data_IF_816065401770
#
_entry.id   IF_816065401770
#
_cell.length_a   1.000
_cell.length_b   1.000
_cell.length_c   1.000
_cell.angle_alpha   90.00
_cell.angle_beta   90.00
_cell.angle_gamma   90.00
#
_symmetry.space_group_name_H-M   'P 1'
#
loop_
_entity.id
_entity.type
_entity.pdbx_description
1 polymer ?
#
# COMPACT_ATOMS: atom_id res chain seq x y z
N UNK A 1 -8.31 16.20 5.67
CA UNK A 1 -8.30 15.65 4.52
C UNK A 1 -9.61 14.87 4.18
N UNK A 2 -9.91 14.53 2.84
CA UNK A 2 -11.40 14.27 2.39
C UNK A 2 -10.82 12.59 3.16
N UNK A 3 -10.42 12.06 3.66
CA UNK A 3 -10.28 10.27 4.46
C UNK A 3 -10.07 10.59 5.50
N UNK A 4 -9.88 9.79 6.53
CA UNK A 4 -9.82 9.78 8.43
C UNK A 4 -8.31 9.20 8.35
N UNK A 5 -7.39 8.51 7.27
CA UNK A 5 -6.31 8.19 7.29
C UNK A 5 -6.12 7.95 5.73
N UNK A 6 -4.73 7.66 5.34
CA UNK A 6 -3.99 7.22 4.13
C UNK A 6 -3.54 5.99 4.06
N UNK A 7 -4.42 5.28 3.44
CA UNK A 7 -3.78 3.47 3.38
C UNK A 7 -4.81 2.59 3.60
N UNK A 8 -4.63 1.17 4.05
CA UNK A 8 -4.92 0.44 4.57
C UNK A 8 -4.62 -0.19 6.23
N UNK A 9 -5.56 -0.93 6.29
CA UNK A 9 -4.88 -1.84 7.84
C UNK A 9 -5.34 -3.46 7.79
N UNK A 10 -4.41 -3.91 7.72
CA UNK A 10 -4.47 -5.59 7.32
C UNK A 10 -4.42 -6.57 8.76
N UNK A 11 -5.62 -7.43 9.20
CA UNK A 11 -5.26 -7.53 10.92
C UNK A 11 -5.51 -9.36 10.33
N UNK A 12 -5.48 -10.32 11.32
CA UNK A 12 -5.48 -11.69 11.20
C UNK A 12 -7.03 -11.58 12.39
N UNK A 13 -7.78 -12.26 12.41
CA UNK A 13 -8.91 -13.16 12.88
C UNK A 13 -8.26 -14.46 13.65
N UNK A 14 -7.94 -14.58 14.78
CA UNK A 14 -7.59 -15.77 15.61
C UNK A 14 -8.89 -16.41 15.59
N UNK A 15 -8.47 -17.87 15.72
CA UNK A 15 -9.45 -18.91 16.24
C UNK A 15 -9.40 -19.14 17.57
N UNK A 16 -10.09 -18.69 18.26
CA UNK A 16 -9.97 -18.45 19.65
C UNK A 16 -9.83 -19.99 20.43
N UNK A 17 -8.69 -20.58 21.45
CA UNK A 17 -8.86 -21.57 21.91
C UNK A 17 -10.14 -21.35 22.39
N UNK A 18 -10.42 -22.55 22.51
CA UNK A 18 -11.74 -22.92 24.00
C UNK A 18 -11.06 -23.08 25.18
N UNK A 19 -11.24 -22.22 26.03
CA UNK A 19 -11.09 -22.56 27.43
C UNK A 19 -11.90 -21.58 28.22
N UNK A 20 -13.42 -21.74 28.13
CA UNK A 20 -14.17 -21.21 29.07
C UNK A 20 -15.27 -22.01 29.29
N UNK A 21 -14.95 -23.47 30.29
CA UNK A 21 -16.22 -24.03 30.86
C UNK A 21 -16.46 -23.63 31.95
N UNK A 22 -17.80 -22.73 31.63
CA UNK A 22 -18.93 -22.32 31.87
C UNK A 22 -19.43 -23.69 32.85
N UNK A 23 -18.75 -24.10 33.78
CA UNK A 23 -19.88 -24.68 34.56
C UNK A 23 -20.56 -24.10 35.19
N UNK A 24 -21.98 -24.43 34.78
CA UNK A 24 -23.53 -24.41 34.77
C UNK A 24 -24.35 -25.49 35.52
N UNK A 25 -23.42 -26.20 36.48
CA UNK A 25 -24.08 -27.04 37.02
C UNK A 25 -24.93 -26.47 38.08
N UNK A 26 -26.77 -26.15 37.64
CA UNK A 26 -27.20 -25.76 38.77
C UNK A 26 -27.41 -26.47 40.24
N UNK A 27 -26.66 -26.57 41.43
CA UNK A 27 -27.62 -27.30 42.40
C UNK A 27 -28.20 -26.27 43.31
N UNK A 28 -29.61 -26.23 43.83
CA UNK A 28 -30.21 -25.92 44.76
C UNK A 28 -29.90 -25.61 46.13
N UNK A 29 -30.47 -25.28 46.79
CA UNK A 29 -29.71 -24.72 48.31
C UNK A 29 -29.78 -25.61 49.64
N UNK A 30 -29.10 -25.18 50.65
CA UNK A 30 -29.22 -25.28 51.93
C UNK A 30 -29.01 -26.63 52.62
N UNK A 31 -28.83 -26.57 53.59
CA UNK A 31 -28.19 -25.78 54.81
C UNK A 31 -27.44 -25.83 55.92
N UNK A 32 -26.50 -24.47 56.41
CA UNK A 32 -25.59 -24.89 57.64
C UNK A 32 -25.26 -25.62 58.88
N UNK A 33 -23.67 -25.52 58.39
CA UNK A 33 -22.95 -25.81 60.02
C UNK A 33 -21.38 -25.31 60.15
N UNK A 34 -21.24 -25.15 61.15
CA UNK A 34 -20.40 -23.74 62.07
C UNK A 34 -19.03 -24.15 61.79
N UNK A 35 -18.30 -23.32 62.71
CA UNK A 35 -17.03 -23.34 63.50
C UNK A 35 -15.19 -23.69 62.19
N UNK A 36 -14.55 -22.79 62.44
CA UNK A 36 -14.28 -21.97 62.98
C UNK A 36 -12.45 -21.96 63.08
N UNK A 37 -12.12 -20.91 63.26
CA UNK A 37 -10.73 -20.24 63.52
C UNK A 37 -9.53 -21.08 62.86
N UNK A 38 -8.21 -20.60 62.56
CA UNK A 38 -7.34 -19.29 62.78
C UNK A 38 -6.02 -19.32 62.47
N UNK A 39 -4.99 -18.18 61.99
CA UNK A 39 -4.11 -17.80 61.95
C UNK A 39 -3.01 -18.24 61.12
N UNK A 40 -1.71 -17.67 60.87
CA UNK A 40 -1.09 -16.49 60.88
C UNK A 40 -0.54 -16.31 59.62
N UNK A 41 -0.06 -14.60 59.91
CA UNK A 41 1.18 -14.00 59.11
C UNK A 41 2.45 -14.27 60.12
N UNK A 42 3.68 -14.08 60.04
CA UNK A 42 4.29 -12.44 59.59
C UNK A 42 5.86 -13.17 58.49
N UNK A 43 6.23 -12.23 57.31
CA UNK A 43 6.84 -10.77 57.60
C UNK A 43 8.02 -11.27 57.97
N UNK A 44 9.03 -10.83 57.10
CA UNK A 44 10.33 -9.52 56.82
C UNK A 44 11.81 -10.34 57.44
N UNK A 45 12.59 -9.41 56.58
CA UNK A 45 13.35 -8.39 55.89
C UNK A 45 14.23 -8.35 55.68
N UNK A 46 14.98 -7.47 54.58
CA UNK A 46 15.87 -7.53 53.83
C UNK A 46 17.19 -7.05 54.58
N UNK A 47 18.35 -7.56 54.15
CA UNK A 47 19.82 -6.89 54.51
C UNK A 47 20.56 -6.80 53.23
N UNK A 48 21.19 -5.86 52.52
CA UNK A 48 21.95 -5.71 51.64
C UNK A 48 23.38 -5.92 51.59
N UNK A 49 24.15 -6.58 51.11
CA UNK A 49 25.95 -6.42 50.73
C UNK A 49 26.63 -6.85 49.50
N UNK A 50 27.20 -5.92 48.55
CA UNK A 50 27.79 -5.92 48.02
C UNK A 50 29.18 -5.25 48.08
N UNK A 51 30.55 -5.98 47.02
CA UNK A 51 30.56 -6.55 46.26
C UNK A 51 31.75 -7.22 46.31
N UNK A 52 31.58 -8.24 45.99
CA UNK A 52 33.71 -9.09 45.42
C UNK A 52 34.04 -9.52 43.90
N UNK A 53 34.88 -8.48 43.00
CA UNK A 53 34.91 -9.31 41.94
C UNK A 53 36.19 -10.59 41.93
N UNK A 54 35.41 -11.72 40.67
CA UNK A 54 36.81 -12.12 39.98
C UNK A 54 35.28 -13.28 38.98
N UNK A 55 36.07 -14.00 38.13
CA UNK A 55 36.45 -13.44 36.74
C UNK A 55 35.44 -14.55 35.59
N UNK A 56 35.78 -13.84 34.15
CA UNK A 56 34.83 -14.02 33.16
C UNK A 56 34.62 -15.91 32.68
N UNK A 57 33.75 -16.66 32.93
CA UNK A 57 33.34 -18.06 32.87
C UNK A 57 32.48 -18.50 31.42
N UNK A 58 32.18 -16.87 31.02
CA UNK A 58 30.52 -17.40 30.36
C UNK A 58 30.96 -17.42 28.71
N UNK A 59 32.55 -17.11 28.16
CA UNK A 59 32.48 -17.18 26.91
C UNK A 59 32.79 -18.23 26.10
N UNK A 60 33.30 -19.88 27.37
CA UNK A 60 33.40 -20.85 26.90
C UNK A 60 32.28 -21.85 26.59
N UNK A 61 31.23 -21.69 27.82
CA UNK A 61 30.15 -21.70 27.98
C UNK A 61 29.21 -21.90 26.46
N UNK A 62 29.15 -20.67 26.12
CA UNK A 62 28.52 -19.45 25.11
C UNK A 62 28.96 -20.52 23.42
N UNK A 63 30.50 -20.59 23.27
CA UNK A 63 30.51 -21.52 22.30
C UNK A 63 30.45 -23.17 22.49
N UNK A 64 30.70 -23.20 23.44
CA UNK A 64 30.08 -25.30 23.48
C UNK A 64 28.57 -25.13 23.02
N UNK A 65 28.01 -24.34 23.82
CA UNK A 65 26.36 -24.47 22.78
C UNK A 65 26.61 -24.14 21.56
N UNK A 66 27.31 -23.35 20.95
CA UNK A 66 27.10 -22.98 19.48
C UNK A 66 27.69 -24.11 18.55
N UNK A 67 28.21 -24.72 19.19
CA UNK A 67 29.23 -25.69 18.45
C UNK A 67 28.38 -27.22 18.37
N UNK A 68 27.85 -27.67 19.88
CA UNK A 68 26.64 -28.58 20.03
C UNK A 68 25.46 -28.45 19.19
N UNK A 69 25.29 -27.17 18.99
CA UNK A 69 23.78 -26.89 18.05
C UNK A 69 24.13 -26.68 16.50
N UNK A 70 25.60 -26.43 16.01
CA UNK A 70 25.91 -26.69 14.72
C UNK A 70 26.17 -27.81 14.60
N UNK A 71 26.37 -28.78 15.61
CA UNK A 71 26.80 -30.59 14.99
C UNK A 71 25.65 -30.69 15.42
N UNK A 72 24.67 -30.44 16.19
CA UNK A 72 22.85 -31.31 16.08
C UNK A 72 22.14 -30.93 14.66
N UNK A 73 22.44 -29.53 14.18
CA UNK A 73 22.48 -29.03 12.80
C UNK A 73 22.87 -30.20 11.77
N UNK A 74 23.97 -30.25 11.55
CA UNK A 74 24.70 -30.68 10.73
C UNK A 74 25.00 -32.02 10.51
N UNK A 75 24.26 -32.59 11.70
CA UNK A 75 23.96 -34.29 11.78
C UNK A 75 22.50 -34.56 11.50
N UNK A 76 21.75 -34.13 12.18
CA UNK A 76 20.12 -34.20 11.12
C UNK A 76 19.80 -33.88 10.09
N UNK A 77 20.70 -32.89 9.68
CA UNK A 77 20.97 -32.58 7.86
C UNK A 77 21.69 -33.77 7.16
N UNK A 78 22.37 -34.68 7.95
CA UNK A 78 23.13 -35.55 6.92
C UNK A 78 22.74 -36.75 7.23
N UNK A 79 21.67 -36.87 8.06
CA UNK A 79 20.62 -38.37 8.07
C UNK A 79 19.49 -37.66 7.55
N UNK A 80 18.40 -36.22 7.26
CA UNK A 80 17.72 -36.01 5.98
C UNK A 80 18.16 -35.73 4.81
N UNK A 81 19.55 -36.45 4.60
CA UNK A 81 20.04 -36.32 2.93
C UNK A 81 19.53 -37.56 2.63
N UNK A 82 19.21 -38.77 3.23
CA UNK A 82 19.02 -40.35 2.70
C UNK A 82 17.47 -40.36 2.31
N UNK A 83 16.86 -39.57 2.96
CA UNK A 83 15.31 -40.02 2.72
C UNK A 83 14.58 -38.91 1.40
N UNK A 84 14.31 -39.05 0.25
CA UNK A 84 13.94 -38.70 -0.55
C UNK A 84 12.34 -37.94 -0.24
N UNK A 85 12.09 -37.05 1.39
CA UNK A 85 11.47 -36.74 1.49
C UNK A 85 11.67 -35.30 1.27
N UNK A 86 10.07 -34.23 0.90
CA UNK A 86 10.13 -32.95 0.33
C UNK A 86 10.39 -32.24 1.36
N UNK A 87 10.89 -30.91 1.10
CA UNK A 87 11.64 -30.02 2.07
C UNK A 87 10.10 -28.95 2.26
N UNK A 88 9.50 -29.54 3.37
CA UNK A 88 8.18 -28.11 3.98
C UNK A 88 8.77 -27.37 4.40
N UNK A 89 9.07 -26.15 4.15
CA UNK A 89 9.63 -25.10 4.34
C UNK A 89 8.23 -24.23 4.96
N UNK A 90 8.09 -24.06 6.27
CA UNK A 90 7.26 -22.77 7.09
C UNK A 90 7.36 -21.63 6.04
N UNK A 91 6.61 -20.95 5.07
CA UNK A 91 6.98 -19.30 5.37
C UNK A 91 6.29 -18.25 5.94
N UNK A 92 6.77 -17.34 6.23
CA UNK A 92 6.60 -16.59 7.44
C UNK A 92 5.37 -15.58 7.04
N UNK A 93 5.07 -14.91 7.48
CA UNK A 93 3.91 -13.81 7.22
C UNK A 93 4.33 -12.53 5.98
N UNK A 94 4.25 -12.50 5.09
CA UNK A 94 4.31 -11.30 4.26
C UNK A 94 3.28 -10.75 3.81
N UNK A 95 3.56 -9.38 3.21
CA UNK A 95 2.23 -8.35 3.06
C UNK A 95 2.62 -8.10 1.45
N UNK A 96 1.67 -8.26 0.21
CA UNK A 96 2.14 -7.35 -1.27
C UNK A 96 0.65 -6.60 -1.24
N UNK A 97 1.14 -5.47 -1.76
CA UNK A 97 -0.15 -4.43 -1.81
C UNK A 97 0.58 -4.11 -3.69
N UNK A 98 -0.16 -3.81 -4.71
CA UNK A 98 0.04 -3.55 -5.58
C UNK A 98 -0.98 -2.46 -6.08
N UNK A 99 -0.55 -1.24 -6.26
CA UNK A 99 -1.42 -0.10 -6.99
C UNK A 99 -1.32 0.20 -8.13
N UNK A 100 -2.23 -0.48 -8.98
CA UNK A 100 -2.27 0.45 -10.53
C UNK A 100 -3.19 1.20 -10.98
N UNK A 101 -2.04 2.61 -11.16
CA UNK A 101 -2.78 3.39 -11.92
C UNK A 101 -3.07 3.01 -13.57
N UNK A 102 -2.61 2.44 -14.28
CA UNK A 102 -3.26 1.61 -15.16
C UNK A 102 -4.48 1.71 -15.58
N UNK A 103 -5.03 2.96 -16.45
CA UNK A 103 -6.47 3.10 -17.13
C UNK A 103 -6.46 4.58 -17.16
N UNK A 104 -6.23 4.55 -18.22
CA UNK A 104 -7.27 5.82 -18.94
C UNK A 104 -8.56 5.45 -19.44
N UNK A 105 -9.50 6.06 -19.08
CA UNK A 105 -11.17 6.01 -19.33
C UNK A 105 -12.10 4.90 -19.21
N UNK A 106 -11.50 3.61 -18.45
CA UNK A 106 -12.85 3.10 -17.97
C UNK A 106 -12.59 1.75 -16.51
N UNK A 107 -11.21 2.39 -16.24
CA UNK A 107 -10.97 1.26 -15.29
C UNK A 107 -10.15 2.44 -14.07
N UNK A 108 -10.84 2.37 -13.02
CA UNK A 108 -10.37 3.64 -12.50
C UNK A 108 -9.20 2.67 -11.23
N UNK A 109 -8.24 2.98 -10.84
CA UNK A 109 -7.18 2.45 -10.05
C UNK A 109 -7.70 1.64 -9.24
N UNK A 110 -7.12 0.51 -9.29
CA UNK A 110 -7.52 -0.70 -8.50
C UNK A 110 -5.89 -0.97 -7.75
N UNK A 111 -6.27 -1.89 -7.01
CA UNK A 111 -5.75 -2.53 -5.50
C UNK A 111 -5.14 -4.15 -5.59
N UNK A 112 -4.31 -4.38 -5.85
CA UNK A 112 -4.16 -5.95 -5.31
C UNK A 112 -3.18 -6.11 -3.81
N UNK A 113 -4.58 -7.38 -3.07
CA UNK A 113 -3.90 -6.96 -1.62
C UNK A 113 -3.47 -8.86 -1.81
N UNK A 114 -2.14 -9.13 -1.54
CA UNK A 114 -1.41 -10.42 -1.31
C UNK A 114 -1.06 -10.82 -0.13
N UNK A 115 -1.72 -11.65 0.87
CA UNK A 115 -0.95 -12.11 2.46
C UNK A 115 -0.68 -13.76 2.07
N UNK A 116 0.41 -13.58 2.35
CA UNK A 116 1.31 -15.02 2.80
C UNK A 116 1.17 -14.94 4.44
N UNK A 117 0.08 -16.14 4.53
CA UNK A 117 -0.09 -16.44 6.01
C UNK A 117 0.63 -17.67 6.39
N UNK A 118 1.77 -17.47 7.33
CA UNK A 118 2.96 -18.49 7.79
C UNK A 118 1.94 -19.72 8.35
N UNK A 119 1.13 -19.50 9.28
CA UNK A 119 0.92 -20.47 10.06
C UNK A 119 -1.15 -20.39 9.93
N UNK A 120 -1.47 -20.75 8.87
CA UNK A 120 -2.88 -21.03 8.55
C UNK A 120 -4.09 -21.20 9.44
N UNK A 121 -3.58 -22.25 10.35
CA UNK A 121 -4.54 -22.95 11.06
C UNK A 121 -4.87 -22.13 12.43
N UNK A 122 -4.15 -21.30 12.22
CA UNK A 122 -4.00 -20.09 13.43
C UNK A 122 -5.08 -18.75 13.76
N UNK A 123 -5.66 -18.81 12.36
CA UNK A 123 -6.43 -17.50 11.72
C UNK A 123 -7.93 -18.28 10.93
N UNK A 124 -8.87 -17.45 11.15
CA UNK A 124 -10.08 -18.03 10.48
C UNK A 124 -10.68 -17.23 9.41
N UNK A 125 -9.56 -15.87 9.42
CA UNK A 125 -10.29 -14.63 8.50
C UNK A 125 -9.19 -13.72 8.35
N UNK A 126 -8.78 -12.80 7.39
CA UNK A 126 -8.25 -12.07 7.01
C UNK A 126 -9.09 -10.79 7.06
N UNK A 127 -8.65 -9.80 7.83
CA UNK A 127 -9.30 -8.76 8.12
C UNK A 127 -8.26 -7.09 7.28
N UNK A 128 -9.24 -6.40 6.25
CA UNK A 128 -8.56 -5.16 5.97
C UNK A 128 -9.28 -3.67 6.21
N UNK A 129 -9.26 -3.06 6.46
CA UNK A 129 -9.85 -1.69 6.31
C UNK A 129 -9.21 -0.86 5.76
N UNK A 130 -10.70 -0.05 5.00
CA UNK A 130 -9.80 0.92 4.11
C UNK A 130 -11.01 2.05 4.85
N UNK A 131 -10.20 3.28 4.57
CA UNK A 131 -10.55 4.76 5.03
C UNK A 131 -11.64 5.08 3.66
N UNK A 132 -12.19 4.51 2.94
CA UNK A 132 -13.28 4.85 1.84
C UNK A 132 -14.36 3.41 1.58
N UNK A 133 -15.61 3.92 0.68
CA UNK A 133 -16.63 3.24 0.62
C UNK A 133 -16.21 1.95 -0.55
N UNK A 134 -15.79 0.97 0.07
CA UNK A 134 -15.78 -0.03 -0.77
C UNK A 134 -17.23 -0.74 -0.98
N UNK A 135 -17.35 -1.30 -2.12
CA UNK A 135 -18.79 -2.46 -2.55
C UNK A 135 -18.11 -3.90 -2.80
N UNK A 136 -18.86 -4.84 -2.08
CA UNK A 136 -18.93 -6.68 -2.71
C UNK A 136 -18.15 -6.81 -4.10
N UNK A 137 -19.37 -5.54 -5.06
CA UNK A 137 -18.82 -5.78 -6.83
C UNK A 137 -17.38 -5.26 -7.31
N UNK A 138 -16.83 -4.38 -6.22
CA UNK A 138 -15.93 -3.83 -6.55
C UNK A 138 -14.02 -4.82 -5.90
N UNK A 139 -14.49 -5.85 -5.22
CA UNK A 139 -14.14 -7.16 -4.59
C UNK A 139 -13.92 -8.09 -5.67
N UNK A 140 -12.96 -8.57 -6.16
CA UNK A 140 -12.43 -9.71 -6.71
C UNK A 140 -11.34 -11.08 -6.09
N UNK A 141 -11.60 -12.12 -6.08
CA UNK A 141 -10.43 -12.94 -5.90
C UNK A 141 -9.63 -13.17 -7.23
N UNK A 142 -8.26 -13.17 -7.10
CA UNK A 142 -7.49 -13.29 -8.06
C UNK A 142 -6.77 -15.10 -7.56
N UNK A 143 -6.70 -15.58 -6.90
CA UNK A 143 -6.19 -16.87 -6.56
C UNK A 143 -6.85 -17.92 -7.58
N UNK A 144 -8.25 -17.88 -7.79
CA UNK A 144 -9.02 -18.42 -9.25
C UNK A 144 -8.03 -18.55 -10.33
N UNK A 145 -7.83 -17.39 -10.30
CA UNK A 145 -7.26 -16.68 -12.08
C UNK A 145 -5.51 -16.92 -12.23
N UNK A 146 -5.38 -17.09 -11.08
CA UNK A 146 -3.16 -17.49 -10.62
C UNK A 146 -3.21 -19.12 -11.49
N UNK A 147 -3.58 -19.49 -11.91
CA UNK A 147 -3.57 -20.92 -12.33
C UNK A 147 -2.12 -21.30 -13.29
N UNK A 148 -1.67 -20.46 -13.83
CA UNK A 148 -0.28 -20.63 -14.43
C UNK A 148 1.21 -20.45 -14.06
N UNK A 149 1.61 -21.04 -13.82
CA UNK A 149 3.06 -20.94 -13.82
C UNK A 149 3.69 -19.52 -14.05
N UNK A 150 3.64 -18.63 -15.14
CA UNK A 150 3.95 -17.74 -15.87
C UNK A 150 3.52 -16.50 -14.71
N UNK A 151 2.15 -16.60 -14.29
CA UNK A 151 1.90 -15.51 -13.22
C UNK A 151 1.83 -15.65 -11.70
N UNK A 152 2.55 -16.75 -11.65
CA UNK A 152 2.59 -17.18 -9.97
C UNK A 152 4.39 -16.65 -10.11
N UNK A 153 5.33 -16.82 -11.00
CA UNK A 153 6.70 -16.73 -11.33
C UNK A 153 6.76 -15.04 -11.11
N UNK A 154 5.69 -14.40 -11.75
CA UNK A 154 5.68 -13.07 -12.12
C UNK A 154 5.17 -12.07 -10.84
N UNK A 155 4.77 -12.50 -10.05
CA UNK A 155 4.41 -12.42 -8.57
C UNK A 155 5.28 -12.37 -7.49
N UNK A 156 5.79 -13.75 -7.56
CA UNK A 156 6.89 -13.93 -6.35
C UNK A 156 8.51 -14.07 -6.97
N UNK A 157 8.47 -13.53 -8.60
CA UNK A 157 9.75 -13.37 -9.06
C UNK A 157 10.63 -14.67 -8.93
N UNK A 158 10.07 -15.88 -8.76
CA UNK A 158 10.81 -17.05 -8.74
C UNK A 158 10.64 -18.41 -9.70
N UNK A 159 11.17 -19.39 -10.04
CA UNK A 159 11.04 -20.18 -10.94
C UNK A 159 10.21 -21.04 -10.33
N UNK A 160 8.72 -21.58 -10.40
CA UNK A 160 7.60 -22.00 -10.32
C UNK A 160 6.95 -23.41 -11.13
N UNK A 161 7.13 -24.30 -10.14
CA UNK A 161 6.15 -25.43 -10.70
C UNK A 161 4.87 -25.46 -10.23
N UNK A 162 4.01 -25.42 -10.82
CA UNK A 162 2.67 -25.30 -10.23
C UNK A 162 2.28 -26.71 -10.77
N UNK A 163 1.94 -26.97 -9.17
CA UNK A 163 1.51 -28.46 -8.92
C UNK A 163 0.24 -28.99 -8.83
N UNK A 164 -0.72 -28.87 -9.96
CA UNK A 164 -1.96 -28.62 -10.49
C UNK A 164 -2.91 -29.38 -9.78
N UNK A 165 -2.72 -30.05 -8.57
CA UNK A 165 -3.66 -31.13 -8.30
C UNK A 165 -4.63 -29.76 -7.41
N UNK A 166 -5.41 -29.57 -8.12
CA UNK A 166 -6.81 -28.78 -7.78
C UNK A 166 -7.78 -29.74 -7.91
N UNK A 167 -7.63 -30.10 -6.25
CA UNK A 167 -8.92 -30.83 -5.26
C UNK A 167 -9.84 -29.59 -4.65
N UNK A 168 -10.63 -28.56 -4.99
CA UNK A 168 -11.12 -27.68 -4.96
C UNK A 168 -10.54 -26.69 -4.29
N UNK A 169 -11.09 -25.77 -3.28
CA UNK A 169 -10.67 -24.31 -3.11
C UNK A 169 -9.05 -23.92 -3.09
N UNK A 170 -8.31 -24.64 -3.34
CA UNK A 170 -6.92 -24.62 -3.16
C UNK A 170 -6.25 -25.38 -3.80
N UNK A 171 -5.15 -24.60 -4.42
CA UNK A 171 -4.02 -25.18 -5.33
C UNK A 171 -2.45 -25.11 -4.64
N UNK A 172 -1.92 -26.35 -5.04
CA UNK A 172 -0.47 -26.54 -4.02
C UNK A 172 0.89 -26.17 -5.27
N UNK A 173 1.30 -24.92 -4.28
CA UNK A 173 2.84 -24.21 -5.22
C UNK A 173 4.20 -24.63 -4.53
N UNK A 174 4.82 -25.02 -5.69
CA UNK A 174 6.12 -25.53 -5.60
C UNK A 174 7.26 -24.69 -6.20
N UNK A 175 7.77 -24.42 -5.27
CA UNK A 175 9.45 -23.66 -6.52
C UNK A 175 10.66 -24.70 -6.67
N UNK A 176 11.23 -24.47 -7.07
CA UNK A 176 12.60 -25.06 -7.53
C UNK A 176 13.54 -24.34 -7.72
N UNK A 177 14.53 -25.09 -6.18
CA UNK A 177 15.48 -23.90 -6.16
C UNK A 177 16.33 -24.94 -6.05
N UNK A 178 17.70 -24.64 -6.59
CA UNK A 178 19.41 -25.43 -6.67
C UNK A 178 18.66 -27.22 -7.13
N UNK A 179 18.06 -26.71 -8.18
CA UNK A 179 17.64 -28.67 -8.64
C UNK A 179 16.86 -29.48 -7.79
N UNK A 180 16.39 -28.88 -6.37
CA UNK A 180 15.09 -29.40 -5.29
C UNK A 180 13.85 -28.99 -5.46
N UNK A 181 12.73 -29.23 -5.66
CA UNK A 181 11.61 -29.25 -5.23
C UNK A 181 11.46 -28.59 -3.78
N UNK A 182 11.17 -27.74 -3.46
CA UNK A 182 10.84 -26.83 -1.96
C UNK A 182 9.22 -26.87 -2.09
N UNK A 183 8.30 -27.15 -1.55
CA UNK A 183 6.67 -27.26 -1.17
C UNK A 183 6.45 -25.77 -0.02
N UNK A 184 6.17 -24.80 -0.55
CA UNK A 184 6.25 -23.67 0.38
C UNK A 184 5.12 -23.13 0.90
N UNK A 185 3.89 -23.44 0.15
CA UNK A 185 2.22 -23.11 0.44
C UNK A 185 1.73 -23.58 -0.37
N UNK A 186 0.14 -23.48 0.03
CA UNK A 186 -0.63 -23.29 -0.51
C UNK A 186 -1.55 -22.13 -1.16
N UNK A 187 -1.95 -21.60 -2.65
CA UNK A 187 -2.63 -20.79 -3.04
C UNK A 187 -4.11 -21.20 -2.79
N UNK A 188 -4.94 -20.17 -1.96
CA UNK A 188 -6.55 -20.59 -2.15
C UNK A 188 -7.12 -19.46 -2.61
N UNK A 189 -7.62 -20.06 -3.24
CA UNK A 189 -8.79 -19.17 -3.80
C UNK A 189 -10.35 -19.28 -3.51
N UNK A 190 -10.59 -18.05 -3.72
CA UNK A 190 -11.71 -17.62 -2.87
C UNK A 190 -12.89 -17.32 -3.77
N UNK A 191 -14.36 -17.60 -3.35
CA UNK A 191 -14.96 -17.77 -3.65
C UNK A 191 -16.11 -16.04 -3.00
N UNK A 192 -16.66 -15.51 -4.02
CA UNK A 192 -17.65 -14.10 -3.17
C UNK A 192 -18.29 -14.42 -2.16
N UNK A 193 -18.73 -15.78 -1.20
CA UNK A 193 -19.14 -15.98 -0.23
C UNK A 193 -18.41 -15.95 1.44
N UNK A 194 -17.24 -15.58 0.76
CA UNK A 194 -15.81 -15.91 1.65
C UNK A 194 -15.74 -14.12 2.20
N UNK A 195 -16.22 -13.48 0.99
CA UNK A 195 -16.28 -11.70 1.30
C UNK A 195 -17.17 -10.88 2.30
N UNK A 196 -16.97 -10.83 3.07
CA UNK A 196 -18.07 -9.94 3.62
C UNK A 196 -17.78 -8.37 4.25
N UNK A 197 -18.22 -7.59 3.73
CA UNK A 197 -17.89 -5.87 3.21
C UNK A 197 -18.86 -5.34 4.44
N UNK A 198 -18.62 -4.82 5.42
CA UNK A 198 -19.23 -3.80 6.61
C UNK A 198 -18.98 -2.58 6.65
N UNK A 199 -19.66 -1.79 6.72
CA UNK A 199 -19.56 -0.22 6.28
C UNK A 199 -19.09 0.37 7.60
N UNK A 200 -18.42 1.07 8.02
CA UNK A 200 -17.87 1.68 9.70
C UNK A 200 -18.48 3.19 9.74
N UNK A 201 -19.09 3.52 9.81
CA UNK A 201 -19.36 5.22 9.80
C UNK A 201 -18.76 5.67 11.43
N UNK A 202 -18.08 6.63 11.18
CA UNK A 202 -17.04 7.38 12.07
C UNK A 202 -18.01 8.52 12.51
N UNK A 203 -17.43 9.00 13.63
CA UNK A 203 -17.67 9.85 14.91
C UNK A 203 -17.88 11.58 14.02
N UNK A 204 -17.17 11.56 12.81
CA UNK A 204 -16.63 13.12 11.96
C UNK A 204 -18.05 12.90 10.67
N UNK A 205 -18.61 11.93 10.41
CA UNK A 205 -19.60 11.63 9.48
C UNK A 205 -19.18 10.67 8.24
N UNK A 206 -17.47 10.63 8.42
CA UNK A 206 -17.11 9.64 7.39
C UNK A 206 -17.41 8.37 7.36
N UNK A 207 -17.05 7.93 5.93
CA UNK A 207 -17.67 6.29 6.04
C UNK A 207 -15.93 5.44 5.63
N UNK A 208 -16.32 4.25 6.53
CA UNK A 208 -14.87 3.45 6.62
C UNK A 208 -15.53 2.29 6.15
N UNK A 209 -14.67 1.73 5.31
CA UNK A 209 -15.35 -0.07 4.99
C UNK A 209 -14.05 -0.97 5.44
N UNK A 210 -14.40 -2.19 6.39
CA UNK A 210 -14.35 -3.74 6.39
C UNK A 210 -14.66 -4.67 5.84
N UNK A 211 -13.72 -5.25 4.99
CA UNK A 211 -13.45 -6.55 3.97
C UNK A 211 -13.16 -7.29 5.36
N UNK A 212 -13.62 -8.67 5.53
CA UNK A 212 -12.90 -9.70 6.18
C UNK A 212 -13.41 -10.90 5.06
N UNK A 213 -12.00 -11.67 5.24
CA UNK A 213 -12.24 -12.58 4.14
C UNK A 213 -11.95 -14.02 5.05
N UNK A 214 -13.10 -15.27 4.83
CA UNK A 214 -13.14 -16.08 5.65
C UNK A 214 -12.25 -16.98 5.20
N UNK A 215 -11.22 -17.39 5.83
CA UNK A 215 -10.18 -18.45 5.33
C UNK A 215 -11.23 -19.89 5.14
N UNK A 216 -11.14 -20.48 4.00
CA UNK A 216 -11.14 -21.82 4.17
C UNK A 216 -10.93 -22.69 4.98
N UNK A 217 -11.28 -23.77 5.72
CA UNK A 217 -10.73 -24.92 6.17
C UNK A 217 -9.72 -25.66 5.27
N UNK A 218 -9.01 -26.77 6.05
CA UNK A 218 -8.33 -28.02 4.92
C UNK A 218 -9.05 -29.09 4.79
N UNK A 219 -9.50 -29.26 3.43
CA UNK A 219 -10.13 -30.49 3.34
C UNK A 219 -9.96 -31.63 3.93
N UNK A 220 -10.80 -32.22 4.47
CA UNK A 220 -10.63 -33.18 5.53
C UNK A 220 -9.57 -34.53 5.35
N UNK A 221 -9.47 -34.42 4.21
CA UNK A 221 -8.86 -35.83 3.20
C UNK A 221 -7.61 -35.43 2.51
N UNK A 222 -6.93 -34.56 3.10
CA UNK A 222 -5.04 -34.30 2.65
C UNK A 222 -4.45 -35.11 3.14
N UNK A 223 -3.60 -35.84 2.43
CA UNK A 223 -2.47 -36.37 2.74
C UNK A 223 -1.61 -35.75 2.82
N UNK A 224 -0.26 -36.22 4.32
CA UNK A 224 0.44 -35.27 5.16
C UNK A 224 1.19 -34.71 4.23
N UNK A 225 1.46 -36.01 3.15
CA UNK A 225 3.22 -35.11 1.82
C UNK A 225 2.25 -33.76 1.32
N UNK A 226 1.18 -33.64 1.47
CA UNK A 226 0.64 -32.56 0.64
C UNK A 226 -0.12 -31.49 1.38
N UNK A 227 -0.01 -31.20 3.10
CA UNK A 227 -0.08 -30.39 3.62
C UNK A 227 0.34 -29.28 3.57
N UNK A 228 0.35 -28.63 3.74
CA UNK A 228 1.01 -26.75 3.75
C UNK A 228 0.58 -26.41 5.16
N UNK A 229 1.89 -25.67 5.70
CA UNK A 229 1.80 -24.80 6.64
C UNK A 229 1.00 -23.56 6.31
N UNK A 230 1.63 -23.09 5.31
CA UNK A 230 1.68 -21.69 4.79
C UNK A 230 0.55 -21.54 4.00
N UNK A 231 0.03 -20.40 3.60
CA UNK A 231 -1.18 -20.31 2.62
C UNK A 231 -1.22 -19.15 1.95
N UNK A 232 -1.64 -18.40 0.76
CA UNK A 232 -1.25 -17.48 -0.18
C UNK A 232 -2.86 -17.65 -0.47
N UNK A 233 -3.28 -15.79 0.10
CA UNK A 233 -4.33 -15.35 -0.45
C UNK A 233 -4.18 -13.88 -1.20
N UNK A 234 -4.90 -13.64 -2.75
CA UNK A 234 -4.53 -12.28 -2.79
C UNK A 234 -6.30 -12.04 -3.55
N UNK A 235 -6.33 -11.03 -3.52
CA UNK A 235 -7.32 -10.35 -4.11
C UNK A 235 -7.20 -8.62 -4.60
N UNK A 236 -8.58 -8.40 -5.54
CA UNK A 236 -8.56 -6.78 -5.91
C UNK A 236 -9.69 -6.59 -5.08
N UNK A 237 -8.81 -4.78 -5.08
CA UNK A 237 -9.95 -4.08 -4.84
C UNK A 237 -10.17 -2.78 -6.34
N UNK A 238 -11.42 -2.40 -7.13
CA UNK A 238 -11.55 -1.97 -7.93
C UNK A 238 -11.84 -0.33 -7.36
N UNK A 239 -11.81 0.76 -8.54
CA UNK A 239 -12.73 1.95 -7.62
C UNK A 239 -11.61 2.77 -6.63
N UNK A 240 -10.60 2.60 -6.96
CA UNK A 240 -9.55 3.15 -5.37
C UNK A 240 -9.69 4.76 -5.98
N UNK A 241 -10.42 5.70 -4.99
CA UNK A 241 -10.39 6.97 -4.78
C UNK A 241 -8.95 7.63 -5.10
N UNK A 242 -8.26 7.86 -5.66
CA UNK A 242 -7.15 8.88 -5.97
C UNK A 242 -6.43 9.60 -4.82
N UNK A 243 -6.81 10.62 -4.16
CA UNK A 243 -7.71 11.28 -3.28
C UNK A 243 -7.03 10.55 -2.11
N UNK A 244 -7.08 9.00 -1.56
CA UNK A 244 -6.42 8.45 -0.58
C UNK A 244 -5.00 8.22 -0.40
N UNK A 245 -4.54 8.14 -1.66
CA UNK A 245 -3.15 8.10 -1.87
C UNK A 245 -2.18 9.01 -2.18
N UNK A 246 -2.68 9.69 -3.06
CA UNK A 246 -2.42 10.94 -4.13
C UNK A 246 -2.39 12.65 -3.69
N UNK A 247 -1.97 13.31 -3.59
CA UNK A 247 -2.31 14.87 -3.90
C UNK A 247 -1.50 15.74 -5.00
N UNK A 248 -2.09 16.47 -6.07
CA UNK A 248 -1.57 17.44 -6.45
C UNK A 248 -1.06 18.63 -6.25
N UNK A 249 0.43 18.92 -6.62
CA UNK A 249 0.78 20.24 -6.46
C UNK A 249 1.02 21.06 -7.22
N UNK A 250 0.08 22.47 -7.69
CA UNK A 250 0.32 23.39 -8.95
C UNK A 250 0.96 24.52 -8.80
N UNK A 251 2.11 24.73 -9.56
CA UNK A 251 2.89 25.96 -9.49
C UNK A 251 1.82 27.24 -9.62
N UNK A 252 2.04 28.19 -8.46
CA UNK A 252 1.45 29.37 -8.51
C UNK A 252 1.65 30.38 -9.87
N UNK A 253 2.84 30.26 -10.23
CA UNK A 253 3.21 31.29 -11.32
C UNK A 253 3.17 31.06 -13.03
N UNK A 254 2.43 29.33 -12.71
CA UNK A 254 2.15 28.90 -13.67
C UNK A 254 1.48 29.64 -14.99
N UNK A 255 0.64 31.26 -14.78
CA UNK A 255 0.68 31.89 -15.36
C UNK A 255 1.34 32.93 -16.45
N UNK A 256 2.77 32.75 -16.12
CA UNK A 256 3.83 33.44 -16.53
C UNK A 256 5.00 32.96 -17.21
N UNK A 257 5.13 31.16 -17.24
CA UNK A 257 5.65 30.49 -17.79
C UNK A 257 5.28 29.58 -18.58
N UNK A 258 5.96 29.10 -19.95
CA UNK A 258 5.95 28.21 -20.55
C UNK A 258 5.38 26.71 -20.82
N UNK A 259 6.47 26.54 -19.52
CA UNK A 259 6.17 24.75 -18.86
C UNK A 259 5.97 25.10 -17.48
N UNK A 260 5.08 24.11 -16.71
CA UNK A 260 4.65 24.00 -15.77
C UNK A 260 5.22 22.76 -15.77
N UNK A 261 5.25 22.82 -13.75
CA UNK A 261 5.76 21.51 -13.44
C UNK A 261 4.88 20.95 -12.18
N UNK A 262 3.91 20.15 -12.60
CA UNK A 262 2.73 19.64 -11.58
C UNK A 262 4.00 18.74 -10.63
N UNK A 263 3.81 18.70 -9.59
CA UNK A 263 4.08 17.80 -8.14
C UNK A 263 3.13 16.92 -7.61
N UNK A 264 3.19 15.86 -7.92
CA UNK A 264 2.63 15.09 -6.89
C UNK A 264 3.15 14.20 -5.83
N UNK A 265 2.75 14.73 -4.70
CA UNK A 265 2.74 13.61 -3.77
C UNK A 265 2.10 12.30 -3.53
N UNK A 266 2.48 10.89 -3.25
CA UNK A 266 2.43 10.03 -2.80
C UNK A 266 2.01 9.46 -1.65
N UNK A 267 1.19 9.39 -0.96
CA UNK A 267 1.28 8.96 0.62
C UNK A 267 0.52 7.80 0.80
N UNK A 268 1.03 6.69 1.14
CA UNK A 268 0.06 5.79 1.23
C UNK A 268 0.81 4.32 2.41
N UNK A 269 0.06 4.40 3.01
CA UNK A 269 0.06 3.88 4.41
C UNK A 269 -0.37 2.83 5.00
N UNK A 270 0.33 1.38 4.87
CA UNK A 270 -0.13 0.01 5.42
C UNK A 270 0.36 -0.21 6.63
N UNK A 271 -0.37 -0.40 7.27
CA UNK A 271 -0.64 -0.38 9.25
C UNK A 271 0.14 0.38 9.80
N UNK A 272 0.07 1.42 9.33
CA UNK A 272 0.21 2.78 9.97
C UNK A 272 -0.61 3.41 10.80
N UNK A 273 -0.38 3.21 12.26
CA UNK A 273 -1.52 3.25 13.60
C UNK A 273 -2.35 4.78 13.78
N UNK A 274 -1.13 5.51 13.74
CA UNK A 274 -0.99 6.92 13.90
C UNK A 274 -1.46 7.69 13.16
N UNK A 275 -3.18 8.13 13.51
CA UNK A 275 -4.32 9.12 12.73
C UNK A 275 -5.63 7.62 12.60
N UNK A 276 -5.15 6.67 12.42
CA UNK A 276 -6.69 5.76 12.39
C UNK A 276 -7.57 5.61 13.54
N UNK A 277 -8.62 6.24 12.93
CA UNK A 277 -9.69 6.35 14.02
C UNK A 277 -10.03 5.12 15.12
N UNK A 278 -10.55 5.55 16.58
CA UNK A 278 -10.24 4.67 17.54
C UNK A 278 -11.36 3.21 17.24
N UNK A 279 -12.60 3.58 16.84
CA UNK A 279 -13.49 3.04 15.96
C UNK A 279 -13.22 2.31 15.23
N UNK A 280 -12.13 1.94 14.45
CA UNK A 280 -11.66 0.97 13.62
C UNK A 280 -10.54 -0.08 14.11
N UNK A 281 -10.02 0.28 15.38
CA UNK A 281 -9.02 -0.12 16.45
C UNK A 281 -9.58 -1.09 17.31
N UNK A 282 -10.71 -0.56 18.31
CA UNK A 282 -11.75 -1.21 19.18
C UNK A 282 -12.79 -2.06 18.54
N UNK A 283 -13.03 -2.89 19.24
CA UNK A 283 -14.37 -3.72 18.97
C UNK A 283 -13.94 -5.39 18.78
N UNK A 284 -12.67 -6.04 19.07
CA UNK A 284 -12.67 -7.23 18.28
C UNK A 284 -11.19 -7.80 18.89
N UNK A 285 -10.78 -8.05 20.70
CA UNK A 285 -9.70 -8.64 21.06
C UNK A 285 -9.41 -9.70 20.52
N UNK A 286 -9.83 -10.61 19.40
CA UNK A 286 -9.68 -12.14 18.67
C UNK A 286 -8.59 -10.98 17.08
N UNK A 287 -8.69 -10.04 16.87
CA UNK A 287 -7.99 -9.03 15.73
C UNK A 287 -6.85 -9.00 16.30
N UNK A 288 -5.90 -9.36 15.69
CA UNK A 288 -4.02 -9.27 15.95
C UNK A 288 -3.48 -8.60 14.71
N UNK A 289 -2.48 -7.74 14.51
CA UNK A 289 -1.81 -7.48 13.87
C UNK A 289 -0.91 -8.93 13.57
N UNK A 290 -0.54 -8.94 12.21
CA UNK A 290 0.18 -10.20 11.62
C UNK A 290 1.59 -9.70 12.04
N UNK A 291 2.74 -10.54 12.13
CA UNK A 291 4.33 -10.03 12.61
C UNK A 291 4.92 -10.45 10.95
N UNK A 292 4.47 -9.74 10.15
CA UNK A 292 5.18 -9.81 8.96
C UNK A 292 6.47 -9.76 8.82
N UNK A 293 6.96 -10.52 8.34
CA UNK A 293 8.60 -10.59 7.96
C UNK A 293 8.69 -9.36 6.94
N UNK A 294 7.84 -9.20 6.02
CA UNK A 294 8.52 -8.48 4.56
C UNK A 294 6.97 -7.81 4.16
N UNK A 295 7.00 -6.72 4.25
CA UNK A 295 5.77 -5.61 3.48
C UNK A 295 6.66 -4.99 2.07
N UNK A 296 5.81 -5.90 0.96
CA UNK A 296 5.86 -4.98 -0.36
C UNK A 296 4.65 -3.87 -0.58
N UNK A 297 5.39 -2.92 -1.06
CA UNK A 297 3.95 -2.01 -2.13
C UNK A 297 4.23 -1.76 -3.73
N UNK A 298 4.02 -2.12 -4.60
CA UNK A 298 4.22 -1.85 -5.43
C UNK A 298 3.38 -0.61 -6.19
N UNK A 299 3.38 0.05 -7.09
CA UNK A 299 2.60 1.22 -7.67
C UNK A 299 3.52 1.88 -8.99
N UNK A 300 2.37 1.27 -9.98
CA UNK A 300 2.64 2.35 -10.84
C UNK A 300 2.14 3.44 -11.17
N UNK A 301 3.26 4.11 -12.09
CA UNK A 301 3.10 5.56 -12.75
C UNK A 301 3.11 5.99 -14.15
N UNK A 302 2.60 6.88 -14.52
CA UNK A 302 2.82 7.24 -15.70
C UNK A 302 4.59 7.72 -16.14
N UNK A 303 4.83 6.33 -17.27
CA UNK A 303 6.56 6.98 -17.31
C UNK A 303 6.55 8.71 -17.63
N UNK A 304 6.18 9.19 -17.62
CA UNK A 304 6.50 10.93 -18.08
C UNK A 304 6.71 11.66 -16.63
N UNK A 305 6.04 10.67 -14.95
CA UNK A 305 6.41 11.38 -13.81
C UNK A 305 8.01 11.06 -13.22
N UNK A 306 9.01 11.52 -12.73
CA UNK A 306 9.98 11.24 -12.12
C UNK A 306 9.74 11.38 -11.01
N UNK A 307 10.42 10.22 -10.42
CA UNK A 307 10.24 10.29 -8.68
C UNK A 307 11.27 11.53 -8.38
N UNK A 308 11.19 12.10 -7.51
CA UNK A 308 11.88 13.82 -7.10
C UNK A 308 12.76 12.83 -5.53
N UNK A 309 11.96 12.10 -5.14
CA UNK A 309 12.14 11.83 -3.37
C UNK A 309 11.33 11.33 -2.78
N UNK A 310 12.14 10.11 -2.27
CA UNK A 310 11.74 9.27 -1.65
C UNK A 310 11.51 8.51 -0.06
N UNK A 311 11.52 7.48 0.25
CA UNK A 311 11.47 7.20 2.05
C UNK A 311 12.79 6.51 1.88
N UNK A 312 12.77 5.71 3.38
CA UNK A 312 14.49 4.85 3.07
C UNK A 312 13.93 3.24 2.48
N UNK A 313 12.57 2.57 2.69
CA UNK A 313 12.06 1.91 2.07
C UNK A 313 11.72 1.32 1.18
N UNK A 314 12.19 2.43 -0.43
CA UNK A 314 12.36 2.35 -1.82
C UNK A 314 13.48 1.72 -2.09
N UNK A 315 13.30 0.99 -2.97
CA UNK A 315 13.95 0.01 -3.62
C UNK A 315 14.65 0.44 -5.06
N UNK A 316 13.49 0.84 -5.22
CA UNK A 316 13.76 1.28 -6.96
C UNK A 316 12.27 1.25 -7.81
N UNK A 317 12.91 1.43 -9.05
CA UNK A 317 11.38 1.25 -9.88
C UNK A 317 12.42 0.12 -11.34
N UNK A 318 11.21 -0.16 -12.48
CA UNK A 318 11.23 -0.77 -13.62
C UNK A 318 10.43 -0.83 -14.43
N UNK A 319 10.93 -0.27 -15.76
CA UNK A 319 10.28 -0.27 -17.10
C UNK A 319 9.44 -1.68 -17.26
N UNK A 320 7.94 -1.64 -17.33
CA UNK A 320 7.01 -2.54 -18.11
C UNK A 320 6.81 -2.42 -19.35
N UNK A 321 7.58 -2.01 -19.85
CA UNK A 321 7.63 -1.69 -21.26
C UNK A 321 7.92 -4.05 -22.10
N UNK A 322 9.14 -4.24 -21.61
CA UNK A 322 8.89 -5.32 -21.96
C UNK A 322 8.56 -6.35 -21.03
N UNK A 323 7.66 -5.92 -20.46
CA UNK A 323 6.63 -7.60 -19.58
C UNK A 323 4.95 -7.92 -20.09
N UNK A 324 5.20 -8.41 -20.81
CA UNK A 324 3.65 -8.92 -21.70
C UNK A 324 2.56 -9.64 -20.83
N UNK A 325 3.63 -10.42 -19.39
CA UNK A 325 3.07 -10.95 -18.29
C UNK A 325 2.14 -9.84 -17.39
N UNK A 326 2.62 -8.80 -17.77
CA UNK A 326 1.88 -7.73 -16.76
C UNK A 326 0.34 -7.26 -17.73
N UNK A 327 0.22 -7.02 -18.74
CA UNK A 327 -0.61 -7.43 -19.61
C UNK A 327 -1.92 -7.90 -19.57
N UNK A 328 -1.24 -9.28 -19.24
CA UNK A 328 -1.77 -10.60 -19.17
C UNK A 328 -2.85 -10.53 -17.69
N UNK A 329 -1.61 -10.08 -16.51
CA UNK A 329 -2.27 -9.87 -15.22
C UNK A 329 -3.22 -8.62 -14.73
N UNK A 330 -2.63 -7.40 -15.72
CA UNK A 330 -4.28 -6.60 -15.15
C UNK A 330 -5.32 -7.03 -15.88
N UNK A 331 -5.62 -8.13 -17.24
CA UNK A 331 -6.61 -8.01 -18.01
C UNK A 331 -7.77 -9.67 -17.21
N UNK A 332 -6.84 -9.91 -16.07
CA UNK A 332 -7.57 -11.29 -15.87
C UNK A 332 -8.81 -11.29 -14.97
N UNK A 333 -8.90 -10.13 -15.00
CA UNK A 333 -10.61 -9.06 -14.40
C UNK A 333 -11.56 -8.40 -15.11
N UNK A 334 -10.98 -8.22 -16.48
CA UNK A 334 -11.66 -7.15 -17.37
C UNK A 334 -11.65 -8.05 -18.85
N UNK A 335 -13.39 -8.29 -19.14
CA UNK A 335 -12.72 -8.63 -20.65
C UNK A 335 -12.76 -7.57 -21.90
N UNK A 336 -12.01 -6.84 -21.67
CA UNK A 336 -11.57 -5.26 -22.64
C UNK A 336 -10.36 -5.64 -23.01
N UNK A 337 -10.38 -5.63 -24.36
CA UNK A 337 -9.57 -5.75 -25.08
C UNK A 337 -8.21 -4.33 -24.90
N UNK A 338 -7.04 -4.77 -24.93
CA UNK A 338 -6.27 -3.67 -24.56
C UNK A 338 -5.50 -2.78 -25.85
N UNK A 339 -5.86 -1.67 -25.89
CA UNK A 339 -5.44 -0.73 -26.91
C UNK A 339 -4.08 -0.40 -26.44
N UNK A 340 -3.37 0.39 -27.35
CA UNK A 340 -2.30 0.53 -27.63
C UNK A 340 -1.56 1.83 -25.96
N UNK A 341 -2.84 2.69 -26.01
CA UNK A 341 -2.88 3.80 -24.49
C UNK A 341 -3.11 2.87 -23.66
N UNK A 342 -4.07 1.94 -22.91
CA UNK A 342 -3.70 1.16 -22.13
C UNK A 342 -3.10 0.09 -21.66
N UNK A 343 -2.04 -0.44 -22.71
CA UNK A 343 -0.68 -1.21 -22.31
C UNK A 343 -0.30 -0.64 -21.18
N UNK A 344 0.47 -1.46 -20.21
CA UNK A 344 1.38 -1.28 -19.25
C UNK A 344 2.69 -0.54 -19.41
N UNK A 345 2.95 -0.64 -20.74
CA UNK A 345 4.22 -0.45 -21.49
C UNK A 345 4.50 0.85 -21.41
N UNK A 346 3.14 2.04 -20.67
CA UNK A 346 3.49 3.10 -20.70
C UNK A 346 3.50 3.39 -19.36
N UNK A 347 3.91 2.55 -18.76
CA UNK A 347 3.93 3.05 -16.57
C UNK A 347 5.03 2.77 -16.53
N UNK A 348 5.88 3.14 -15.55
CA UNK A 348 6.92 2.45 -14.52
C UNK A 348 6.40 1.89 -13.53
N UNK A 349 6.94 1.02 -12.97
CA UNK A 349 6.62 0.60 -11.67
C UNK A 349 7.61 0.23 -10.35
N UNK A 350 7.25 1.13 -9.66
CA UNK A 350 8.32 1.43 -8.33
C UNK A 350 7.96 0.56 -7.18
N UNK A 351 8.95 0.26 -6.39
CA UNK A 351 8.89 -0.88 -5.30
C UNK A 351 9.01 -0.32 -3.98
N UNK A 352 8.36 -0.15 -2.83
CA UNK A 352 8.88 0.20 -1.65
C UNK A 352 8.62 -1.98 -0.60
N UNK A 353 9.75 -2.03 -0.04
CA UNK A 353 9.87 -2.88 0.32
C UNK A 353 10.23 -2.94 2.35
N UNK A 354 9.70 -2.75 3.15
CA UNK A 354 9.79 -2.89 4.42
C UNK A 354 10.34 -4.14 4.72
N UNK A 355 11.64 -4.61 4.86
CA UNK A 355 12.45 -5.49 5.60
C UNK A 355 13.30 -5.49 6.56
N UNK A 356 13.39 -6.47 7.38
CA UNK A 356 14.96 -6.13 8.53
C UNK A 356 15.02 -7.81 8.87
N UNK A 357 16.43 -7.97 8.88
CA UNK A 357 16.68 -8.95 9.22
C UNK A 357 17.28 -9.64 10.96
N UNK A 358 15.89 -10.40 10.52
CA UNK A 358 15.78 -11.37 12.64
C UNK A 358 14.68 -10.52 12.82
N UNK A 359 14.21 -9.39 12.20
CA UNK A 359 13.21 -8.26 13.22
C UNK A 359 11.66 -8.15 12.31
N UNK A 360 10.63 -8.77 12.94
CA UNK A 360 9.21 -8.43 12.55
C UNK A 360 8.51 -6.99 11.76
N UNK A 361 7.98 -6.60 10.86
CA UNK A 361 7.99 -5.41 10.04
C UNK A 361 6.63 -5.39 10.52
N UNK A 362 6.33 -4.14 11.25
CA UNK A 362 4.82 -3.54 11.61
C UNK A 362 4.27 -2.80 10.47
N UNK A 363 4.92 -1.95 10.00
CA UNK A 363 4.28 -0.95 9.26
C UNK A 363 5.21 -0.34 7.55
N UNK A 364 4.19 -0.12 6.49
CA UNK A 364 5.34 0.48 5.54
C UNK A 364 4.49 2.08 5.49
N UNK A 365 5.58 2.71 5.13
CA UNK A 365 5.25 4.24 4.86
C UNK A 365 5.46 4.39 3.08
N UNK A 366 4.77 4.63 2.15
CA UNK A 366 4.83 4.69 0.56
C UNK A 366 4.99 6.47 0.95
N UNK A 367 5.98 6.58 0.68
CA UNK A 367 5.92 8.15 0.60
C UNK A 367 6.71 8.09 -1.00
N UNK A 368 6.31 9.26 -1.93
CA UNK A 368 7.23 9.18 -2.91
C UNK A 368 6.65 10.91 -3.71
N UNK A 369 7.50 12.00 -3.85
CA UNK A 369 7.74 13.17 -4.80
C UNK A 369 7.53 13.06 -6.43
N UNK A 370 6.97 13.10 -6.80
CA UNK A 370 6.35 12.65 -8.30
C UNK A 370 6.23 13.93 -9.52
N UNK A 371 7.41 14.12 -10.22
CA UNK A 371 7.43 15.60 -10.24
C UNK A 371 7.11 15.74 -12.13
N UNK A 372 6.56 15.84 -12.83
CA UNK A 372 6.46 16.26 -14.39
C UNK A 372 5.98 17.25 -14.95
N UNK A 373 6.89 17.88 -16.24
CA UNK A 373 7.02 19.03 -16.81
C UNK A 373 6.22 19.23 -18.01
N UNK A 374 4.66 19.88 -17.74
CA UNK A 374 3.96 19.92 -18.67
C UNK A 374 4.26 21.10 -19.61
N UNK A 375 4.36 20.96 -21.18
CA UNK A 375 4.26 22.57 -22.05
C UNK A 375 2.74 22.43 -23.14
N UNK A 376 2.11 23.00 -22.98
CA UNK A 376 0.91 22.70 -23.81
C UNK A 376 1.57 24.24 -25.17
N UNK A 377 1.12 24.22 -26.00
CA UNK A 377 0.82 24.92 -27.05
C UNK A 377 0.42 26.13 -26.65
N UNK A 378 -0.95 26.36 -25.77
CA UNK A 378 -1.49 27.65 -25.27
C UNK A 378 -0.49 28.12 -24.29
N UNK A 379 0.03 27.06 -23.62
CA UNK A 379 0.92 27.89 -22.82
C UNK A 379 1.97 28.59 -22.73
N UNK A 380 2.59 27.84 -24.09
CA UNK A 380 3.77 28.53 -24.93
C UNK A 380 3.43 30.05 -25.88
N UNK A 381 2.07 29.56 -26.38
CA UNK A 381 1.76 31.10 -27.32
C UNK A 381 1.67 31.80 -25.94
N UNK A 382 0.92 32.10 -25.25
CA UNK A 382 0.50 33.02 -24.38
C UNK A 382 2.11 33.81 -23.62
N UNK A 383 3.06 33.02 -23.36
CA UNK A 383 4.09 33.28 -22.84
C UNK A 383 5.11 33.86 -23.94
N UNK A 384 4.83 33.41 -25.52
CA UNK A 384 5.46 34.25 -26.53
C UNK A 384 4.21 35.92 -26.69
N UNK A 385 2.96 35.87 -26.49
CA UNK A 385 2.33 36.85 -26.29
C UNK A 385 3.06 37.76 -25.36
N UNK A 386 3.03 37.76 -23.95
CA UNK A 386 3.46 37.99 -22.72
C UNK A 386 4.70 39.04 -22.72
N UNK A 387 5.58 38.40 -23.43
CA UNK A 387 7.23 38.70 -24.09
C UNK A 387 7.05 39.81 -25.22
N UNK A 388 6.04 39.59 -26.39
CA UNK A 388 6.20 40.31 -26.97
C UNK A 388 5.19 41.96 -26.53
N UNK A 389 3.99 41.77 -25.72
CA UNK A 389 3.56 42.63 -25.02
C UNK A 389 4.57 43.30 -24.02
N UNK A 390 4.87 42.69 -23.09
CA UNK A 390 6.34 43.51 -22.27
C UNK A 390 7.20 44.47 -23.12
N UNK A 391 7.92 43.28 -24.48
CA UNK A 391 8.90 44.40 -25.08
C UNK A 391 8.30 45.29 -26.21
N UNK A 392 7.33 45.60 -26.26
CA UNK A 392 6.44 47.11 -27.03
C UNK A 392 6.32 47.88 -25.83
N UNK A 393 5.83 47.25 -24.77
CA UNK A 393 5.41 48.54 -23.47
C UNK A 393 6.77 49.04 -22.93
N UNK A 394 7.68 48.14 -22.88
CA UNK A 394 9.52 48.57 -22.74
C UNK A 394 9.80 50.06 -23.56
N UNK A 395 9.69 49.32 -24.96
CA UNK A 395 9.80 50.44 -25.85
C UNK A 395 8.63 51.66 -26.10
N UNK A 396 7.69 51.23 -25.20
CA UNK A 396 6.98 52.44 -25.55
C UNK A 396 7.01 53.47 -24.27
N UNK A 397 7.71 52.95 -22.96
CA UNK A 397 8.03 53.78 -22.12
C UNK A 397 9.32 54.49 -21.96
N UNK A 398 10.28 53.86 -23.10
CA UNK A 398 11.39 54.75 -23.25
C UNK A 398 11.09 55.72 -24.58
N UNK A 399 10.59 55.34 -25.22
CA UNK A 399 10.08 56.56 -25.77
C UNK A 399 9.05 57.56 -25.60
N UNK A 400 7.98 57.08 -24.25
CA UNK A 400 7.47 58.51 -23.31
C UNK A 400 8.81 59.56 -22.60
N UNK A 401 9.51 58.12 -22.06
CA UNK A 401 10.56 58.76 -21.12
C UNK A 401 11.45 59.63 -22.14
N UNK A 402 12.08 60.16 -23.32
CA UNK A 402 12.78 60.31 -24.04
C UNK A 402 12.20 62.01 -24.72
N UNK A 403 10.84 61.33 -25.09
CA UNK A 403 9.97 62.68 -25.79
C UNK A 403 9.29 63.65 -24.96
N UNK A 404 8.42 63.21 -23.62
CA UNK A 404 7.10 63.65 -23.14
C UNK A 404 8.34 64.23 -21.79
N UNK A 405 9.08 63.25 -20.94
CA UNK A 405 9.48 63.43 -19.56
C UNK A 405 10.72 64.26 -19.56
N UNK A 406 11.77 63.95 -20.59
CA UNK A 406 12.84 64.58 -20.39
C UNK A 406 13.02 65.98 -21.31
N UNK A 407 12.13 65.97 -22.36
CA UNK A 407 12.33 67.70 -23.00
C UNK A 407 10.60 68.29 -22.26
N UNK A 408 9.96 67.97 -21.81
CA UNK A 408 8.69 68.32 -20.75
C UNK A 408 8.07 68.99 -22.40
N UNK A 409 7.97 68.50 -23.33
CA UNK A 409 7.39 68.21 -24.41
C UNK A 409 5.52 67.84 -24.21
N UNK A 410 4.32 68.73 -23.64
CA UNK A 410 3.07 68.38 -23.69
C UNK A 410 2.07 67.73 -24.81
N UNK A 411 2.80 67.63 -26.11
CA UNK A 411 2.05 67.61 -27.34
C UNK A 411 2.76 65.82 -27.81
N UNK A 412 1.03 65.64 -27.51
CA UNK A 412 0.88 63.90 -28.09
C UNK A 412 1.19 62.51 -26.90
N UNK A 413 1.66 63.64 -25.73
CA UNK A 413 1.95 62.70 -24.58
C UNK A 413 0.89 61.51 -23.83
N UNK A 414 -0.18 62.23 -23.95
CA UNK A 414 -1.80 61.70 -23.20
C UNK A 414 -2.03 60.36 -24.30
N UNK A 415 -1.54 60.70 -25.68
CA UNK A 415 -2.12 59.13 -26.60
C UNK A 415 -0.94 58.39 -26.58
N UNK A 416 0.17 58.53 -26.38
CA UNK A 416 1.39 57.47 -25.91
C UNK A 416 1.42 56.74 -24.42
N UNK A 417 0.14 57.47 -23.03
CA UNK A 417 0.17 56.80 -22.35
C UNK A 417 -0.63 56.12 -22.15
N UNK A 418 -1.85 56.73 -23.09
CA UNK A 418 -3.08 55.68 -23.01
C UNK A 418 -2.63 54.58 -23.82
N UNK A 419 -1.46 54.37 -24.69
CA UNK A 419 -0.87 52.93 -25.40
C UNK A 419 -0.51 51.94 -24.51
N UNK A 420 0.03 52.77 -23.66
CA UNK A 420 1.04 51.92 -22.35
C UNK A 420 -0.09 51.08 -21.57
N UNK A 421 -0.87 52.23 -21.22
CA UNK A 421 -1.86 51.82 -20.24
C UNK A 421 -2.50 50.40 -21.07
N UNK A 422 -2.95 50.57 -22.46
CA UNK A 422 -3.48 49.58 -23.06
C UNK A 422 -2.74 48.37 -23.21
N UNK A 423 -1.55 48.31 -23.33
CA UNK A 423 -0.81 47.04 -23.09
C UNK A 423 -0.26 46.52 -22.14
N UNK A 424 -0.06 47.55 -21.03
CA UNK A 424 -0.46 46.49 -19.79
C UNK A 424 -1.73 46.19 -19.59
N UNK A 425 -3.01 46.86 -20.09
CA UNK A 425 -3.98 46.04 -19.53
C UNK A 425 -4.41 44.95 -19.91
N UNK A 426 -4.00 44.50 -21.44
CA UNK A 426 -4.00 43.41 -22.28
C UNK A 426 -3.25 42.54 -21.71
N UNK A 427 -1.99 42.72 -20.96
CA UNK A 427 -0.85 42.00 -20.34
C UNK A 427 -1.32 41.16 -19.39
N UNK A 428 -1.76 41.62 -18.35
CA UNK A 428 -2.39 41.64 -17.19
C UNK A 428 -3.79 40.76 -17.24
N UNK A 429 -4.85 41.53 -18.37
CA UNK A 429 -5.68 40.39 -18.84
C UNK A 429 -5.38 38.69 -19.34
N UNK A 430 -4.53 38.98 -20.16
CA UNK A 430 -3.79 37.61 -20.35
C UNK A 430 -3.47 36.25 -19.52
N UNK A 431 -2.44 37.26 -18.31
CA UNK A 431 -2.01 36.50 -17.01
C UNK A 431 -3.18 36.36 -16.48
N UNK A 432 -4.05 36.74 -15.83
CA UNK A 432 -5.74 36.78 -15.07
C UNK A 432 -6.34 35.23 -16.07
N UNK A 433 -6.71 35.38 -17.69
CA UNK A 433 -7.48 34.22 -18.03
C UNK A 433 -7.19 32.99 -17.89
N UNK A 434 -6.42 32.17 -17.47
CA UNK A 434 -6.22 31.06 -17.28
C UNK A 434 -6.31 30.59 -15.77
N UNK A 435 -6.21 31.46 -15.00
CA UNK A 435 -6.47 31.08 -13.20
C UNK A 435 -8.16 31.22 -13.24
N UNK A 436 -8.70 32.29 -14.21
CA UNK A 436 -10.43 32.70 -13.89
C UNK A 436 -11.37 31.32 -14.72
N UNK A 437 -11.06 31.24 -15.95
CA UNK A 437 -10.93 29.93 -16.80
C UNK A 437 -10.97 28.51 -15.51
N UNK A 438 -9.81 28.34 -15.67
CA UNK A 438 -10.03 26.59 -14.56
C UNK A 438 -10.53 27.10 -13.27
N UNK A 439 -10.85 28.00 -12.68
CA UNK A 439 -11.64 28.14 -11.88
C UNK A 439 -13.24 28.26 -11.95
N UNK A 440 -13.26 28.55 -13.04
CA UNK A 440 -14.71 28.59 -13.55
C UNK A 440 -14.97 27.47 -14.35
N UNK A 441 -13.89 26.55 -15.14
CA UNK A 441 -14.09 24.72 -15.44
C UNK A 441 -14.09 24.08 -14.19
N UNK A 442 -13.57 24.41 -13.20
CA UNK A 442 -13.92 23.39 -11.33
C UNK A 442 -15.14 23.93 -11.01
N UNK A 443 -15.75 25.15 -10.95
CA UNK A 443 -17.11 25.36 -10.39
C UNK A 443 -18.98 24.92 -11.12
N UNK A 444 -18.35 24.72 -13.13
CA UNK A 444 -19.04 23.60 -13.46
C UNK A 444 -18.89 22.56 -13.41
N UNK A 445 -17.72 22.05 -13.13
CA UNK A 445 -18.02 20.38 -13.11
C UNK A 445 -18.24 20.06 -11.78
N UNK A 446 -18.04 21.21 -10.68
CA UNK A 446 -18.69 20.81 -9.51
C UNK A 446 -20.23 20.72 -9.24
N UNK A 447 -20.53 21.59 -10.17
CA UNK A 447 -22.32 21.37 -10.47
C UNK A 447 -22.69 20.06 -11.02
N UNK A 448 -22.36 19.81 -12.28
CA UNK A 448 -22.38 18.72 -12.92
C UNK A 448 -22.21 17.21 -12.31
N UNK A 449 -21.09 17.28 -11.35
CA UNK A 449 -20.77 15.99 -10.34
C UNK A 449 -21.17 15.87 -9.36
N UNK A 450 -22.28 16.58 -8.98
CA UNK A 450 -23.41 17.11 -7.56
C UNK A 450 -24.33 16.56 -7.88
N UNK A 451 -24.97 15.94 -8.76
CA UNK A 451 -26.21 15.43 -9.42
C UNK A 451 -25.94 13.34 -9.40
#
# INVERSE_FOLDING_TARGET
>A
MPHAFSGIIVRFLSKAEHSAQCDCTQKAPTPAEQLGTSTASPAAAAAAVAPAAAPDTDTTLRNVRHAAMRGRRSSSEAARKKTGELWERELEDELHVNLWETGRDRISPFMDVGVMIGQRDEYCAVVVDFPWKVELKDVSDLGTRLNGEKSVAAIFNEVVHYDGFAEGNFANISFRKDGRDEKPFSLIRLNTQLFKVDPIFLSDESQCTRLTITLPGRPPLVKEEDKRNSAYIRFRIRNIPPTVYSMNFLQKDRALISSNTETRIIDFRINVLRGVPEELLSGNGRLKFPKFKRIHCFLTTIRDEVCVSDTEDYKGYRSLMDEEVWNEYIRLDSSVGVSDESSVRNYLGYQWTASREGETVKDLIVLGRFSKVRSDYVSIARFISLVVIFGVSGSAVWDITTTCVIPKSITGCGAKVSWLLTYLSIGLLLIGAKPLYENLKKRALRRLGGK
#
